data_IF_506805303778
#
_entry.id   IF_506805303778
#
_cell.length_a   1.000
_cell.length_b   1.000
_cell.length_c   1.000
_cell.angle_alpha   90.00
_cell.angle_beta   90.00
_cell.angle_gamma   90.00
#
_symmetry.space_group_name_H-M   'P 1'
#
loop_
_entity.id
_entity.type
_entity.pdbx_description
1 polymer ?
#
# COMPACT_ATOMS: atom_id res chain seq x y z
N UNK A 1 7.15 -11.43 -78.41
CA UNK A 1 7.83 -12.95 -78.69
C UNK A 1 7.83 -13.26 -76.84
N UNK A 2 7.93 -13.92 -76.55
CA UNK A 2 8.75 -14.46 -74.99
C UNK A 2 8.90 -13.98 -73.89
N UNK A 3 8.82 -14.30 -72.57
CA UNK A 3 8.48 -15.23 -72.03
C UNK A 3 8.10 -14.97 -70.85
N UNK A 4 6.93 -15.33 -69.69
CA UNK A 4 6.73 -15.05 -68.16
C UNK A 4 7.89 -15.58 -67.42
N UNK A 5 8.04 -15.34 -66.11
CA UNK A 5 8.25 -15.97 -65.08
C UNK A 5 7.27 -15.32 -63.85
N UNK A 6 6.93 -16.24 -63.23
CA UNK A 6 6.07 -16.49 -62.14
C UNK A 6 7.02 -15.94 -60.68
N UNK A 7 6.50 -15.75 -59.41
CA UNK A 7 6.42 -16.75 -58.43
C UNK A 7 6.38 -15.68 -56.61
N UNK A 8 5.59 -16.15 -56.33
CA UNK A 8 5.71 -15.92 -54.22
C UNK A 8 5.05 -14.78 -54.34
N UNK A 9 3.69 -14.88 -52.96
CA UNK A 9 3.42 -14.92 -51.82
C UNK A 9 4.41 -14.24 -51.13
N UNK A 10 4.00 -13.33 -50.27
CA UNK A 10 3.79 -13.46 -49.11
C UNK A 10 3.01 -12.04 -48.19
N UNK A 11 1.90 -13.34 -47.85
CA UNK A 11 1.07 -12.50 -46.79
C UNK A 11 1.29 -12.22 -45.42
N UNK A 12 2.01 -10.96 -45.10
CA UNK A 12 2.42 -9.98 -43.74
C UNK A 12 1.30 -9.52 -43.27
N UNK A 13 0.50 -10.37 -42.65
CA UNK A 13 -0.70 -9.84 -41.62
C UNK A 13 0.35 -9.61 -40.65
N UNK A 14 1.16 -8.48 -40.07
CA UNK A 14 1.15 -7.82 -38.81
C UNK A 14 -0.25 -7.63 -37.87
N UNK A 15 -0.65 -8.78 -37.25
CA UNK A 15 -1.15 -8.40 -36.32
C UNK A 15 -0.51 -7.47 -34.92
N UNK A 16 -0.49 -6.07 -35.06
CA UNK A 16 -0.24 -5.70 -34.34
C UNK A 16 -1.22 -5.68 -32.32
N UNK A 17 -0.70 -6.80 -32.09
CA UNK A 17 -1.52 -6.74 -30.83
C UNK A 17 -1.21 -6.16 -30.22
N UNK A 18 -2.11 -5.00 -29.64
CA UNK A 18 -1.89 -3.81 -28.85
C UNK A 18 -2.38 -4.14 -27.61
N UNK A 19 -1.50 -4.89 -26.28
CA UNK A 19 -2.10 -5.26 -25.05
C UNK A 19 -1.67 -3.90 -24.44
N UNK A 20 -2.54 -3.23 -25.03
CA UNK A 20 -3.09 -1.72 -23.57
C UNK A 20 -3.06 -2.96 -22.23
N UNK A 21 -1.64 -2.77 -21.31
CA UNK A 21 -2.06 -3.52 -20.17
C UNK A 21 -2.76 -1.82 -19.49
N UNK A 22 -4.37 -2.39 -19.36
CA UNK A 22 -5.01 -1.62 -18.39
C UNK A 22 -4.29 -1.16 -17.11
N UNK A 23 -3.29 -0.51 -17.19
CA UNK A 23 -2.75 -0.63 -15.50
C UNK A 23 -4.12 0.26 -14.77
N UNK A 24 -5.20 -0.12 -14.26
CA UNK A 24 -6.08 -0.22 -13.57
C UNK A 24 -5.87 0.69 -12.17
N UNK A 25 -5.85 2.07 -11.89
CA UNK A 25 -5.44 2.68 -10.57
C UNK A 25 -6.01 1.92 -9.81
N UNK A 26 -5.24 0.86 -8.70
CA UNK A 26 -6.52 0.49 -7.57
C UNK A 26 -6.91 1.66 -7.36
N UNK A 27 -8.02 1.58 -6.71
CA UNK A 27 -8.65 2.75 -5.84
C UNK A 27 -7.93 2.81 -4.69
N UNK A 28 -7.38 4.02 -4.16
CA UNK A 28 -6.71 4.05 -2.73
C UNK A 28 -8.39 3.82 -2.12
N UNK A 29 -8.05 2.51 -1.33
CA UNK A 29 -9.30 2.48 -0.20
C UNK A 29 -8.77 3.03 0.67
N UNK A 30 -10.14 3.69 1.44
CA UNK A 30 -9.70 4.36 2.87
C UNK A 30 -10.02 3.02 3.64
N UNK A 31 -9.45 3.30 4.69
CA UNK A 31 -9.18 2.24 5.40
C UNK A 31 -10.53 2.42 6.49
N UNK A 32 -11.31 1.10 6.81
CA UNK A 32 -12.06 0.91 7.90
C UNK A 32 -12.34 0.96 9.15
N UNK A 33 -12.62 1.65 10.00
CA UNK A 33 -12.64 2.19 11.07
C UNK A 33 -12.83 3.12 11.50
N UNK A 34 -12.21 3.50 12.42
CA UNK A 34 -11.79 5.20 13.50
C UNK A 34 -10.44 5.15 14.26
N UNK A 35 -9.45 6.37 13.42
CA UNK A 35 -8.65 6.62 13.90
C UNK A 35 -8.84 7.89 15.04
N UNK A 36 -8.36 7.68 16.37
CA UNK A 36 -8.52 8.51 17.11
C UNK A 36 -7.38 9.24 17.92
N UNK A 37 -7.39 10.55 17.91
CA UNK A 37 -6.21 10.71 18.29
C UNK A 37 -6.67 12.04 19.55
N UNK A 38 -6.29 11.75 20.90
CA UNK A 38 -6.35 12.46 22.05
C UNK A 38 -5.15 12.70 22.91
N UNK A 39 -5.29 14.21 23.05
CA UNK A 39 -4.00 15.33 23.77
C UNK A 39 -4.71 15.62 25.03
N UNK A 40 -3.90 16.43 25.97
CA UNK A 40 -4.67 17.43 26.39
C UNK A 40 -4.87 18.58 26.18
N UNK A 41 -4.75 19.26 24.72
CA UNK A 41 -4.78 20.08 24.45
C UNK A 41 -5.71 20.15 23.03
N UNK A 42 -5.89 18.50 22.78
CA UNK A 42 -6.95 18.47 21.40
C UNK A 42 -7.61 16.98 21.39
N UNK A 43 -8.79 17.15 20.77
CA UNK A 43 -9.13 15.73 20.24
C UNK A 43 -9.97 16.05 18.81
N UNK A 44 -9.07 14.91 17.99
CA UNK A 44 -9.34 14.85 16.64
C UNK A 44 -10.01 12.75 16.84
N UNK A 45 -11.17 13.04 15.91
CA UNK A 45 -11.47 11.98 15.53
C UNK A 45 -11.58 11.72 13.52
N UNK A 46 -10.86 10.20 13.16
CA UNK A 46 -11.28 10.47 11.70
C UNK A 46 -11.54 9.18 11.44
N UNK A 47 -13.22 9.19 10.82
CA UNK A 47 -13.68 8.13 10.35
C UNK A 47 -13.61 7.85 8.98
N UNK A 48 -13.04 6.01 8.34
CA UNK A 48 -13.05 5.56 7.18
C UNK A 48 -11.85 6.52 6.56
N UNK A 49 -11.10 6.91 7.27
CA UNK A 49 -9.60 8.09 6.57
C UNK A 49 -9.30 7.26 5.45
N UNK A 50 -9.03 8.10 4.48
CA UNK A 50 -8.52 8.24 3.11
C UNK A 50 -6.89 7.54 3.47
N UNK A 51 -6.22 6.46 2.59
CA UNK A 51 -4.64 7.09 2.87
C UNK A 51 -4.42 8.50 2.46
N UNK A 52 -3.07 8.99 3.52
CA UNK A 52 -3.09 10.42 3.86
C UNK A 52 -2.20 10.72 4.99
N UNK A 53 -1.96 12.24 4.69
CA UNK A 53 -1.19 12.95 5.89
C UNK A 53 -2.43 13.21 6.36
N UNK A 54 -2.43 13.00 7.94
CA UNK A 54 -3.50 14.37 9.07
C UNK A 54 -2.65 14.68 9.79
N UNK A 55 -3.13 15.94 10.16
CA UNK A 55 -2.24 17.07 11.48
C UNK A 55 -2.83 15.82 12.88
N UNK A 56 -1.45 16.13 13.30
CA UNK A 56 -2.02 15.76 14.89
C UNK A 56 -2.04 16.34 15.98
N UNK A 57 -1.89 16.02 16.97
CA UNK A 57 -2.71 16.59 18.39
C UNK A 57 -1.15 17.13 19.21
N UNK A 58 0.11 16.73 18.94
CA UNK A 58 1.02 17.63 19.64
C UNK A 58 1.50 16.04 20.80
N UNK A 59 2.25 16.67 21.77
CA UNK A 59 2.69 15.84 22.39
C UNK A 59 2.21 15.03 23.76
N UNK A 60 2.51 14.44 24.11
CA UNK A 60 1.87 13.41 25.12
C UNK A 60 0.29 13.05 24.73
N UNK A 61 0.28 12.30 23.46
CA UNK A 61 -0.67 11.97 22.54
C UNK A 61 -0.92 10.79 22.77
N UNK A 62 -2.19 10.00 23.13
CA UNK A 62 -2.82 9.07 22.97
C UNK A 62 -3.29 8.63 21.66
N UNK A 63 -3.13 7.66 20.95
CA UNK A 63 -3.70 7.05 19.49
C UNK A 63 -4.47 5.60 19.85
N UNK A 64 -5.58 5.66 19.12
CA UNK A 64 -6.87 4.48 19.18
C UNK A 64 -6.41 4.65 17.28
N UNK A 65 -6.25 3.32 16.93
CA UNK A 65 -6.07 2.81 15.53
C UNK A 65 -7.01 1.71 15.47
N UNK A 66 -8.55 1.92 15.71
CA UNK A 66 -9.38 1.21 15.46
C UNK A 66 -10.01 1.12 14.14
N UNK A 67 -8.74 1.31 13.07
CA UNK A 67 -8.98 1.11 11.67
C UNK A 67 -8.25 -0.16 11.82
N UNK A 68 -8.62 -0.71 9.78
CA UNK A 68 -8.01 -2.06 9.76
C UNK A 68 -7.16 -2.06 8.68
N UNK A 69 -6.19 -0.44 8.67
CA UNK A 69 -5.20 -0.21 8.41
C UNK A 69 -3.66 0.27 9.14
N UNK A 70 -3.00 0.10 9.24
CA UNK A 70 -1.62 0.62 9.49
C UNK A 70 -1.77 2.21 9.50
N UNK A 71 -1.42 2.70 10.61
CA UNK A 71 -0.77 3.81 10.47
C UNK A 71 0.44 4.41 11.33
N UNK A 72 0.87 5.42 10.63
CA UNK A 72 2.40 6.00 11.22
C UNK A 72 2.69 7.33 11.71
N UNK A 73 2.87 7.68 12.91
CA UNK A 73 2.99 8.65 14.09
C UNK A 73 4.01 9.14 13.63
N UNK A 74 3.85 10.38 13.09
CA UNK A 74 5.42 11.54 12.59
C UNK A 74 5.25 12.61 13.75
N UNK A 75 6.86 12.86 14.68
CA UNK A 75 6.70 14.16 15.56
C UNK A 75 6.98 15.22 14.46
N UNK A 76 6.98 15.08 13.35
CA UNK A 76 7.36 16.67 12.38
C UNK A 76 5.58 16.76 11.91
N UNK A 77 5.20 17.68 11.54
CA UNK A 77 3.55 18.26 10.83
C UNK A 77 3.54 18.00 9.93
N UNK A 78 4.42 17.08 8.87
CA UNK A 78 4.44 16.50 7.83
C UNK A 78 4.27 15.43 6.83
N UNK A 79 4.40 14.56 7.96
CA UNK A 79 4.87 13.14 7.54
C UNK A 79 5.73 12.79 6.73
N UNK A 80 7.15 13.59 7.08
CA UNK A 80 8.23 13.55 5.83
C UNK A 80 8.98 12.98 6.85
N UNK A 81 9.65 12.81 8.22
CA UNK A 81 10.90 12.75 8.80
C UNK A 81 10.95 10.94 8.57
N UNK A 82 12.42 10.91 8.73
CA UNK A 82 12.23 8.90 8.55
C UNK A 82 12.25 8.31 10.21
N UNK A 83 11.88 9.35 11.08
CA UNK A 83 11.42 8.95 12.61
C UNK A 83 10.03 9.23 12.72
N UNK A 84 9.85 7.60 13.07
CA UNK A 84 8.57 7.25 12.98
C UNK A 84 7.73 6.11 13.67
N UNK A 85 6.74 6.15 14.40
CA UNK A 85 6.02 5.37 14.90
C UNK A 85 4.94 4.42 14.33
N UNK A 86 5.33 3.07 14.04
CA UNK A 86 4.28 2.58 13.55
C UNK A 86 2.68 1.87 14.64
N UNK A 87 1.66 2.02 14.00
CA UNK A 87 0.95 1.72 14.99
C UNK A 87 -0.18 0.74 14.04
N UNK A 88 -0.18 -0.95 14.59
CA UNK A 88 -0.87 -1.71 13.51
C UNK A 88 -2.54 -1.42 13.90
N UNK A 89 -3.08 -1.95 12.90
CA UNK A 89 -4.58 -2.13 13.21
C UNK A 89 -5.29 -2.66 14.38
N UNK A 90 -6.03 -1.74 14.69
CA UNK A 90 -7.26 -2.15 16.28
C UNK A 90 -5.88 -2.37 17.47
N UNK A 91 -4.96 -1.34 17.41
CA UNK A 91 -3.98 -1.24 18.42
C UNK A 91 -3.64 0.30 18.81
N UNK A 92 -3.19 0.74 20.48
CA UNK A 92 -3.15 1.73 21.61
C UNK A 92 -1.82 1.88 21.14
N UNK A 93 -1.50 3.16 21.04
CA UNK A 93 0.06 3.86 21.02
C UNK A 93 -0.43 4.90 22.14
N UNK A 94 0.16 4.94 23.29
CA UNK A 94 0.59 5.88 23.91
C UNK A 94 1.35 6.64 24.56
N UNK A 95 1.17 8.33 25.23
CA UNK A 95 2.20 9.26 25.45
C UNK A 95 3.21 9.21 24.05
N UNK A 96 2.81 9.78 22.99
CA UNK A 96 3.78 9.46 21.72
C UNK A 96 3.65 11.21 21.77
N UNK A 97 4.77 11.54 20.57
CA UNK A 97 4.71 13.52 20.11
C UNK A 97 4.53 13.12 19.11
N UNK A 98 3.24 13.49 18.33
CA UNK A 98 2.34 13.49 17.25
C UNK A 98 2.01 14.83 16.40
N UNK A 99 2.88 15.15 15.80
CA UNK A 99 2.56 16.05 14.99
C UNK A 99 1.93 15.92 13.81
N UNK A 100 1.96 14.97 13.08
CA UNK A 100 1.52 14.44 11.86
C UNK A 100 1.06 13.04 12.00
N UNK A 101 -0.16 12.15 11.31
CA UNK A 101 -0.24 10.77 11.13
C UNK A 101 -0.43 10.45 9.81
N UNK A 102 0.74 9.26 9.72
CA UNK A 102 0.11 8.85 8.07
C UNK A 102 -0.79 7.56 7.71
N UNK A 103 -2.16 7.67 7.20
CA UNK A 103 -2.74 6.51 7.31
C UNK A 103 -2.41 5.66 5.78
N UNK A 104 -1.63 4.54 5.80
CA UNK A 104 -1.51 3.91 5.00
C UNK A 104 -2.59 2.95 4.27
N UNK A 105 -2.91 2.51 2.99
CA UNK A 105 -3.32 1.55 2.13
C UNK A 105 -3.98 0.37 3.07
N UNK A 106 -5.05 0.35 2.54
CA UNK A 106 -5.15 -0.55 3.14
C UNK A 106 -4.46 -2.31 2.75
N UNK A 107 -3.83 -3.16 3.44
CA UNK A 107 -3.16 -4.52 2.78
C UNK A 107 -4.37 -5.30 2.46
N UNK A 108 -4.26 -5.17 1.14
CA UNK A 108 -4.93 -6.35 -0.08
C UNK A 108 -5.57 -7.54 0.85
N UNK A 109 -6.73 -7.64 1.03
CA UNK A 109 -7.22 -8.95 1.43
C UNK A 109 -7.39 -9.91 0.63
N UNK A 110 -6.25 -10.70 0.29
CA UNK A 110 -5.87 -11.36 -0.77
C UNK A 110 -4.26 -11.97 -1.35
N UNK A 111 -3.12 -11.71 0.03
CA UNK A 111 -1.78 -11.96 -0.38
C UNK A 111 -0.75 -12.32 0.85
N UNK A 112 -1.93 -13.46 1.47
CA UNK A 112 -0.81 -14.57 2.12
C UNK A 112 0.16 -15.63 1.04
N UNK A 113 -0.18 -15.19 -0.04
CA UNK A 113 0.82 -16.39 -0.94
C UNK A 113 1.89 -15.95 -1.91
N UNK A 114 3.03 -14.91 -1.10
CA UNK A 114 4.29 -14.34 -1.73
C UNK A 114 5.49 -15.18 -0.65
N UNK A 115 6.19 -16.29 -1.09
CA UNK A 115 7.07 -16.75 -1.08
C UNK A 115 7.57 -17.96 0.06
N UNK A 116 7.21 -19.33 -1.15
CA UNK A 116 7.93 -20.62 -1.11
C UNK A 116 9.31 -20.14 -1.51
N UNK A 117 10.08 -20.53 -0.36
CA UNK A 117 11.47 -20.62 -0.68
C UNK A 117 11.68 -21.24 0.67
N UNK A 118 11.47 -22.51 0.81
CA UNK A 118 12.22 -23.19 1.83
C UNK A 118 13.64 -24.03 1.46
N UNK A 119 14.68 -23.87 1.50
CA UNK A 119 15.36 -24.81 0.65
C UNK A 119 15.11 -26.59 0.95
N UNK A 120 14.92 -26.93 0.28
CA UNK A 120 14.57 -28.61 0.71
C UNK A 120 16.05 -29.20 1.03
N UNK A 121 16.16 -29.48 2.08
CA UNK A 121 17.16 -30.31 3.15
C UNK A 121 17.40 -31.93 2.32
N UNK A 122 18.47 -31.93 1.39
CA UNK A 122 18.35 -33.29 1.09
C UNK A 122 19.00 -34.34 2.45
N UNK A 123 18.10 -35.28 2.46
CA UNK A 123 18.17 -36.29 3.52
C UNK A 123 19.78 -36.76 3.42
N UNK A 124 20.78 -37.35 4.06
CA UNK A 124 21.43 -38.30 3.30
C UNK A 124 21.43 -39.79 2.88
N UNK A 125 21.88 -39.91 1.88
CA UNK A 125 21.35 -41.54 1.29
C UNK A 125 22.51 -42.78 2.29
N UNK A 126 21.60 -43.70 2.46
CA UNK A 126 22.11 -45.02 3.57
C UNK A 126 23.76 -45.02 3.55
#
# INVERSE_FOLDING_TARGET
>A
MTVRRTVATTAGVLAAACTLALTCPAPASAASGRLVLYSRTGFQEYVDPEPGCYPGTGSRTFVWNDTDSRVLLFPDDSCRTRVYWPVEPYQISVNRNVGSVRVLDRPAVGGADAVTDRPQATAPTP
#
